data_IF_122851139265
#
_entry.id   IF_122851139265
#
_cell.length_a   1.000
_cell.length_b   1.000
_cell.length_c   1.000
_cell.angle_alpha   90.00
_cell.angle_beta   90.00
_cell.angle_gamma   90.00
#
_symmetry.space_group_name_H-M   'P 1'
#
loop_
_entity.id
_entity.type
_entity.pdbx_description
1 polymer ?
#
# COMPACT_ATOMS: atom_id res chain seq x y z
N UNK A 1 4.27 16.84 9.95
CA UNK A 1 2.81 16.73 9.62
C UNK A 1 3.08 15.10 8.72
N UNK A 2 1.46 14.50 9.17
CA UNK A 2 1.60 13.49 8.94
C UNK A 2 1.31 13.06 6.97
N UNK A 3 1.51 14.39 6.78
CA UNK A 3 1.62 14.59 5.33
C UNK A 3 2.51 14.35 4.44
N UNK A 4 3.76 14.92 5.23
CA UNK A 4 5.37 14.43 4.40
C UNK A 4 5.81 13.42 4.57
N UNK A 5 6.27 12.87 3.12
CA UNK A 5 6.86 11.65 2.94
C UNK A 5 8.26 11.69 3.82
N UNK A 6 8.55 10.67 4.49
CA UNK A 6 9.45 10.81 5.43
C UNK A 6 10.82 10.09 4.67
N UNK A 7 11.73 11.46 5.35
CA UNK A 7 13.19 11.34 4.21
C UNK A 7 14.09 10.13 4.04
N UNK A 8 14.09 9.25 2.68
CA UNK A 8 14.79 8.25 2.81
C UNK A 8 13.75 7.09 2.81
N UNK A 9 12.22 7.71 2.93
CA UNK A 9 11.44 6.39 2.95
C UNK A 9 11.48 5.68 1.55
N UNK A 10 11.67 4.40 1.54
CA UNK A 10 11.29 3.57 0.53
C UNK A 10 10.01 3.43 -0.37
N UNK A 11 8.86 2.85 -0.96
CA UNK A 11 7.79 2.33 -0.74
C UNK A 11 6.87 1.14 0.04
N UNK A 12 5.85 1.63 0.66
CA UNK A 12 5.40 1.11 1.89
C UNK A 12 5.81 1.53 2.98
N UNK A 13 6.03 2.00 3.87
CA UNK A 13 7.10 2.76 4.68
C UNK A 13 5.72 2.68 6.62
N UNK A 14 4.46 2.65 5.80
CA UNK A 14 4.03 2.31 7.41
C UNK A 14 3.50 0.48 6.77
N UNK A 15 3.48 -0.19 6.04
CA UNK A 15 3.98 -1.70 6.12
C UNK A 15 4.25 -2.75 7.33
N UNK A 16 5.51 -2.00 7.74
CA UNK A 16 5.94 -3.12 9.02
C UNK A 16 4.79 -2.72 10.47
N UNK A 17 4.31 -1.46 10.35
CA UNK A 17 3.09 -1.11 11.83
C UNK A 17 1.99 -1.24 11.41
N UNK A 18 1.53 -1.73 10.09
CA UNK A 18 0.11 -2.41 9.91
C UNK A 18 0.37 -3.94 10.06
N UNK A 19 1.29 -4.87 9.76
CA UNK A 19 1.61 -5.83 9.65
C UNK A 19 1.10 -6.11 11.40
N UNK A 20 1.85 -5.12 11.85
CA UNK A 20 2.26 -5.58 14.04
C UNK A 20 0.66 -5.10 14.29
N UNK A 21 0.16 -4.34 13.14
CA UNK A 21 -1.52 -4.26 14.07
C UNK A 21 -2.36 -5.65 13.69
N UNK A 22 -2.38 -5.55 12.33
CA UNK A 22 -3.31 -7.12 11.90
C UNK A 22 -2.86 -8.24 12.46
N UNK A 23 -1.64 -8.48 13.46
CA UNK A 23 -1.67 -9.65 14.38
C UNK A 23 -2.00 -9.56 15.71
N UNK A 24 -2.88 -7.93 16.21
CA UNK A 24 -3.06 -7.32 17.33
C UNK A 24 -4.72 -7.42 17.66
N UNK A 25 -5.11 -7.79 16.37
CA UNK A 25 -6.61 -7.26 16.03
C UNK A 25 -7.40 -8.21 14.85
N UNK A 26 -8.60 -8.48 15.01
CA UNK A 26 -9.78 -9.35 14.58
C UNK A 26 -10.29 -8.77 13.21
N UNK A 27 -10.21 -6.98 13.39
CA UNK A 27 -10.99 -6.24 12.49
C UNK A 27 -9.80 -6.35 11.11
N UNK A 28 -10.48 -5.86 9.91
CA UNK A 28 -10.02 -5.44 8.84
C UNK A 28 -8.48 -4.15 8.94
N UNK A 29 -7.49 -4.17 8.21
CA UNK A 29 -6.39 -3.58 8.22
C UNK A 29 -6.67 -2.59 6.76
N UNK A 30 -6.30 -1.53 6.91
CA UNK A 30 -5.96 -0.82 5.65
C UNK A 30 -4.69 -0.33 6.06
N UNK A 31 -3.92 -0.64 4.81
CA UNK A 31 -2.79 0.38 5.10
C UNK A 31 -2.26 1.33 4.07
N UNK A 32 -1.81 2.22 4.06
CA UNK A 32 -1.45 3.15 3.30
C UNK A 32 0.35 4.04 3.38
N UNK A 33 0.51 4.55 2.32
CA UNK A 33 1.88 5.47 2.76
C UNK A 33 2.85 5.08 1.68
N UNK A 34 3.10 5.74 0.51
CA UNK A 34 4.51 5.60 -0.49
C UNK A 34 3.35 4.48 -1.12
N UNK A 35 2.65 3.86 -1.23
CA UNK A 35 2.51 2.69 -2.45
C UNK A 35 2.46 3.23 -3.72
N UNK A 36 2.85 3.38 -4.73
CA UNK A 36 2.78 3.51 -6.14
C UNK A 36 2.65 2.47 -7.05
N UNK A 37 3.08 1.11 -7.19
CA UNK A 37 3.33 0.25 -7.55
C UNK A 37 2.17 -0.75 -7.47
N UNK A 38 2.04 -1.55 -8.57
CA UNK A 38 0.70 -2.41 -8.32
C UNK A 38 1.31 -3.66 -7.81
N UNK A 39 2.17 -4.13 -8.45
CA UNK A 39 3.18 -5.37 -7.87
C UNK A 39 3.69 -5.86 -6.02
N UNK A 40 4.02 -4.53 -5.61
CA UNK A 40 4.48 -3.56 -4.56
C UNK A 40 2.48 -4.18 -3.30
N UNK A 41 1.98 -3.52 -4.02
CA UNK A 41 0.66 -3.02 -3.33
C UNK A 41 0.24 -4.79 -3.50
N UNK A 42 0.18 -5.75 -4.27
CA UNK A 42 -0.36 -7.01 -3.90
C UNK A 42 0.53 -7.75 -3.43
N UNK A 43 2.00 -7.67 -3.47
CA UNK A 43 2.89 -8.61 -2.46
C UNK A 43 2.51 -8.50 -0.91
N UNK A 44 2.25 -6.71 -0.36
CA UNK A 44 1.40 -6.57 0.73
C UNK A 44 0.60 -7.33 1.58
N UNK A 45 -0.48 -7.79 0.16
CA UNK A 45 -1.64 -8.33 0.39
C UNK A 45 -1.37 -9.64 0.77
N UNK A 46 -0.59 -10.61 -0.57
CA UNK A 46 0.01 -11.55 -0.06
C UNK A 46 1.20 -12.06 0.64
N UNK A 47 1.84 -11.05 1.56
CA UNK A 47 2.55 -11.26 3.25
C UNK A 47 1.58 -11.26 3.53
N UNK A 48 0.07 -11.20 4.22
CA UNK A 48 -1.10 -10.85 5.03
C UNK A 48 -0.34 -9.40 5.96
N UNK A 49 0.47 -9.00 5.29
CA UNK A 49 0.51 -7.31 6.31
C UNK A 49 -0.76 -6.54 6.10
N UNK A 50 -1.89 -6.70 5.64
CA UNK A 50 -2.87 -5.60 5.51
C UNK A 50 -4.10 -6.56 4.65
N UNK A 51 -5.33 -6.03 4.92
CA UNK A 51 -6.12 -6.91 4.35
C UNK A 51 -6.63 -5.51 2.84
N UNK A 52 -6.34 -4.72 3.20
CA UNK A 52 -6.64 -3.42 2.05
C UNK A 52 -5.41 -2.81 1.90
N UNK A 53 -5.13 -2.28 0.57
CA UNK A 53 -4.33 -1.17 -0.13
C UNK A 53 -4.87 0.29 0.09
N UNK A 54 -4.45 1.06 0.09
CA UNK A 54 -4.53 2.57 0.52
C UNK A 54 -3.64 3.54 -0.43
N UNK A 55 -4.80 3.87 -1.76
CA UNK A 55 -3.78 4.78 -2.48
C UNK A 55 -4.47 6.19 -2.53
N UNK A 56 -3.59 6.86 -2.38
CA UNK A 56 -3.62 8.55 -2.85
C UNK A 56 -3.28 8.90 -3.63
N UNK A 57 -1.62 10.06 -3.08
CA UNK A 57 -0.91 10.68 -3.69
C UNK A 57 -0.93 9.78 -5.64
N UNK A 58 -0.73 8.87 -5.79
CA UNK A 58 -0.24 8.07 -6.81
C UNK A 58 -1.49 8.24 -7.74
N UNK A 59 -2.92 7.83 -7.38
CA UNK A 59 -3.84 7.72 -8.03
C UNK A 59 -4.43 9.06 -8.14
N UNK A 60 -4.02 10.90 -7.61
CA UNK A 60 -4.17 11.70 -7.94
C UNK A 60 -3.06 11.72 -9.06
N UNK A 61 -2.41 11.61 -9.42
CA UNK A 61 -0.83 11.45 -10.61
C UNK A 61 -1.78 11.17 -11.60
N UNK A 62 -2.20 10.02 -11.67
CA UNK A 62 -3.00 9.20 -12.72
C UNK A 62 -3.92 8.03 -12.01
N UNK A 63 -4.92 9.35 -12.79
CA UNK A 63 -6.05 8.04 -12.64
C UNK A 63 -6.26 6.74 -13.12
N UNK A 64 -5.59 6.31 -14.14
CA UNK A 64 -5.38 5.12 -14.64
C UNK A 64 -5.02 4.06 -13.63
N UNK A 65 -4.36 4.54 -12.58
CA UNK A 65 -3.23 3.73 -11.81
C UNK A 65 -3.74 2.49 -11.34
N UNK A 66 -5.80 2.17 -11.05
CA UNK A 66 -6.21 1.21 -10.95
C UNK A 66 -5.76 0.06 -12.22
N UNK A 67 -6.29 0.69 -13.17
CA UNK A 67 -6.16 -0.17 -14.91
C UNK A 67 -4.81 -0.86 -14.59
N UNK A 68 -3.84 -0.14 -14.84
CA UNK A 68 -2.27 -0.64 -14.92
C UNK A 68 -1.73 -1.08 -13.71
N UNK A 69 -2.38 -1.16 -12.68
CA UNK A 69 -1.75 -1.91 -11.50
C UNK A 69 -2.32 -3.52 -11.91
N UNK A 70 -4.09 -3.33 -11.95
CA UNK A 70 -4.43 -4.72 -12.59
C UNK A 70 -3.89 -5.06 -13.95
N UNK A 71 -3.68 -4.70 -14.60
CA UNK A 71 -2.76 -4.88 -16.18
C UNK A 71 -1.46 -5.65 -15.67
N UNK A 72 -0.45 -5.09 -14.78
CA UNK A 72 1.18 -5.68 -14.27
C UNK A 72 0.70 -6.64 -13.37
N UNK A 73 -0.20 -7.46 -12.73
CA UNK A 73 -0.43 -8.20 -11.82
C UNK A 73 -1.25 -9.88 -13.19
N UNK A 74 -0.90 -9.42 -14.39
CA UNK A 74 -1.39 -10.67 -15.19
C UNK A 74 -0.79 -10.81 -16.70
N UNK A 75 0.55 -10.21 -16.37
CA UNK A 75 1.95 -10.48 -16.68
C UNK A 75 2.85 -11.16 -15.85
#
# INVERSE_FOLDING_TARGET
FMGSRPAGAGPGYFVPAAATIKKAVTVPVLVTGGITEGPFAEKVLQDGNADFIGVGRALLRDPDWVIKAKASLSE
#
